data_IF_780961874336
#
_entry.id   IF_780961874336
#
_cell.length_a   1.000
_cell.length_b   1.000
_cell.length_c   1.000
_cell.angle_alpha   90.00
_cell.angle_beta   90.00
_cell.angle_gamma   90.00
#
_symmetry.space_group_name_H-M   'P 1'
#
loop_
_entity.id
_entity.type
_entity.pdbx_description
1 polymer ?
#
# COMPACT_ATOMS: atom_id res chain seq x y z
N UNK A 1 -20.72 5.78 2.16
CA UNK A 1 -19.74 5.85 2.39
C UNK A 1 -19.02 4.69 2.97
N UNK A 2 -17.74 4.10 2.37
CA UNK A 2 -17.43 2.84 3.21
C UNK A 2 -15.87 3.32 3.03
N UNK A 3 -15.03 2.19 3.88
CA UNK A 3 -14.01 2.39 4.36
C UNK A 3 -12.92 1.86 3.62
N UNK A 4 -12.35 2.42 2.62
CA UNK A 4 -11.29 1.15 2.14
C UNK A 4 -9.66 1.42 2.20
N UNK A 5 -8.50 0.65 2.26
CA UNK A 5 -7.53 0.84 2.07
C UNK A 5 -7.27 1.04 0.20
N UNK A 6 -6.22 1.88 0.22
CA UNK A 6 -6.23 2.47 -1.18
C UNK A 6 -4.48 2.40 -1.24
N UNK A 7 -4.04 1.25 -1.96
CA UNK A 7 -2.89 1.62 -2.38
C UNK A 7 -2.41 2.32 -3.76
N UNK A 8 -1.59 2.97 -3.47
CA UNK A 8 -0.91 3.95 -4.50
C UNK A 8 0.29 3.72 -5.39
N UNK A 9 0.39 3.56 -6.33
CA UNK A 9 1.87 3.48 -7.21
C UNK A 9 2.18 5.01 -8.29
N UNK A 10 2.96 5.88 -7.75
CA UNK A 10 3.27 6.89 -8.11
C UNK A 10 2.30 7.55 -8.84
N UNK A 11 1.07 7.96 -6.98
CA UNK A 11 -0.26 8.71 -7.70
C UNK A 11 -1.33 7.98 -8.06
N UNK A 12 -1.19 7.16 -8.80
CA UNK A 12 -2.29 6.02 -9.56
C UNK A 12 -2.69 4.92 -8.39
N UNK A 13 -3.99 5.53 -8.42
CA UNK A 13 -4.59 3.97 -7.80
C UNK A 13 -4.03 2.49 -8.65
N UNK A 14 -3.30 1.88 -7.75
CA UNK A 14 -2.42 0.63 -7.96
C UNK A 14 -3.66 -0.81 -7.37
N UNK A 15 -4.36 -0.55 -6.62
CA UNK A 15 -5.45 -1.39 -5.34
C UNK A 15 -6.15 -0.94 -4.35
N UNK A 16 -7.05 -1.90 -3.94
CA UNK A 16 -8.34 -0.93 -2.98
C UNK A 16 -8.41 -2.73 -2.37
N UNK A 17 -8.29 -2.82 -0.82
CA UNK A 17 -8.99 -3.22 0.10
C UNK A 17 -10.22 -2.68 0.42
N UNK A 18 -11.34 -3.63 0.62
CA UNK A 18 -12.79 -2.82 0.92
C UNK A 18 -14.04 -3.67 0.54
N UNK A 19 -15.26 -3.33 1.14
CA UNK A 19 -15.25 -2.05 2.16
C UNK A 19 -14.73 -2.79 3.70
N UNK A 20 -14.62 -2.40 4.13
CA UNK A 20 -13.90 -2.77 5.98
C UNK A 20 -15.19 -2.74 6.71
N UNK A 21 -14.98 -3.72 7.32
CA UNK A 21 -16.24 -3.99 8.20
C UNK A 21 -15.95 -3.19 9.98
N UNK A 22 -14.24 -2.06 9.59
CA UNK A 22 -14.09 -1.37 10.87
C UNK A 22 -13.88 -0.24 10.32
N UNK A 23 -13.99 0.90 11.84
CA UNK A 23 -13.45 2.06 11.29
C UNK A 23 -11.94 2.68 11.61
N UNK A 24 -11.72 3.63 10.62
CA UNK A 24 -10.18 4.56 10.83
C UNK A 24 -8.95 4.35 11.48
N UNK A 25 -9.34 4.43 12.69
CA UNK A 25 -8.41 3.75 13.53
C UNK A 25 -8.04 2.69 13.68
N UNK A 26 -9.03 1.58 13.43
CA UNK A 26 -8.61 0.47 13.45
C UNK A 26 -7.86 0.04 11.74
N UNK A 27 -8.41 0.63 11.07
CA UNK A 27 -7.54 0.54 9.91
C UNK A 27 -6.39 1.24 9.98
N UNK A 28 -6.14 2.04 10.33
CA UNK A 28 -4.54 2.64 10.41
C UNK A 28 -3.69 1.45 11.21
N UNK A 29 -4.19 1.37 12.26
CA UNK A 29 -3.26 0.67 13.45
C UNK A 29 -3.19 -0.58 12.49
N UNK A 30 -3.89 -1.31 11.28
CA UNK A 30 -4.04 -2.69 10.68
C UNK A 30 -2.92 -2.42 9.37
N UNK A 31 -2.79 -1.47 9.03
CA UNK A 31 -2.38 -1.12 8.28
C UNK A 31 -0.44 -0.47 8.28
N UNK A 32 -0.37 -0.06 9.35
CA UNK A 32 1.04 0.06 9.92
C UNK A 32 2.34 -1.02 10.00
N UNK A 33 1.54 -2.05 10.09
CA UNK A 33 2.77 -2.74 10.33
C UNK A 33 2.95 -3.14 8.77
N UNK A 34 1.95 -2.95 7.79
CA UNK A 34 2.56 -3.10 6.32
C UNK A 34 3.46 -2.10 5.42
N UNK A 35 3.18 -0.53 5.99
CA UNK A 35 4.09 0.58 5.82
C UNK A 35 5.38 0.39 6.57
N UNK A 36 5.23 -0.05 7.87
CA UNK A 36 6.77 -0.49 8.65
C UNK A 36 7.54 -1.56 7.78
N UNK A 37 6.85 -2.57 7.49
CA UNK A 37 7.82 -3.74 6.46
C UNK A 37 8.40 -3.37 5.11
N UNK A 38 7.89 -2.16 4.41
CA UNK A 38 7.93 -1.48 3.29
C UNK A 38 9.01 -0.81 3.53
N UNK A 39 9.10 0.05 4.68
CA UNK A 39 9.82 0.61 5.37
C UNK A 39 11.42 0.32 5.10
N UNK A 40 11.44 -0.98 6.52
CA UNK A 40 12.34 -1.72 6.65
C UNK A 40 13.01 -2.19 5.12
N UNK A 41 12.23 -2.99 3.99
CA UNK A 41 12.97 -3.86 3.12
C UNK A 41 13.52 -2.83 1.91
N UNK A 42 13.21 -1.40 2.10
CA UNK A 42 13.66 0.14 1.51
C UNK A 42 14.90 0.36 2.13
N UNK A 43 14.89 -0.04 3.59
CA UNK A 43 16.02 0.48 4.46
C UNK A 43 17.47 -0.09 4.30
N UNK A 44 16.76 -1.90 4.32
CA UNK A 44 18.22 -3.02 4.53
C UNK A 44 17.98 -3.08 2.90
N UNK A 45 17.57 -3.17 1.86
CA UNK A 45 17.26 -3.67 0.65
C UNK A 45 17.25 -5.60 0.79
N UNK A 46 16.17 -5.52 1.93
CA UNK A 46 16.13 -7.18 2.35
C UNK A 46 14.19 -7.21 2.66
N UNK A 47 13.78 -7.94 1.76
CA UNK A 47 12.69 -8.34 2.18
C UNK A 47 12.14 -10.13 3.03
N UNK A 48 11.70 -9.59 4.13
CA UNK A 48 11.59 -10.56 5.08
C UNK A 48 10.19 -11.58 4.55
N UNK A 49 9.68 -10.97 3.79
CA UNK A 49 8.51 -11.40 3.77
C UNK A 49 8.96 -12.52 2.40
N UNK A 50 9.59 -12.09 1.50
CA UNK A 50 10.21 -13.23 0.42
C UNK A 50 11.61 -13.89 0.32
N UNK A 51 11.82 -13.69 2.04
CA UNK A 51 13.12 -13.95 2.39
C UNK A 51 14.28 -14.09 1.43
N UNK A 52 14.65 -12.74 0.90
CA UNK A 52 15.54 -12.66 -0.47
C UNK A 52 16.03 -11.20 -0.18
N UNK A 53 17.13 -10.84 -0.99
CA UNK A 53 17.35 -9.48 -1.21
C UNK A 53 17.28 -8.66 -2.50
N UNK A 54 16.48 -7.33 -2.49
CA UNK A 54 15.91 -6.66 -3.80
C UNK A 54 16.74 -6.49 -4.19
N UNK A 55 16.64 -6.48 -5.44
CA UNK A 55 17.65 -5.26 -6.66
C UNK A 55 17.06 -3.60 -6.24
N UNK A 56 17.49 -3.36 -6.87
CA UNK A 56 17.53 -1.23 -7.30
C UNK A 56 15.80 -1.18 -7.79
N UNK A 57 15.87 -1.94 -9.03
CA UNK A 57 14.19 -1.57 -9.48
C UNK A 57 13.43 -2.01 -8.63
N UNK A 58 13.43 -3.27 -7.70
CA UNK A 58 12.35 -3.63 -6.77
C UNK A 58 12.41 -2.85 -5.43
N UNK A 59 13.50 -2.14 -4.91
CA UNK A 59 13.20 -1.04 -4.08
C UNK A 59 12.55 0.30 -4.17
N UNK A 60 13.13 1.07 -5.71
CA UNK A 60 12.47 1.73 -6.91
C UNK A 60 10.89 1.65 -6.51
N UNK A 61 10.43 0.20 -6.69
CA UNK A 61 9.04 0.12 -6.44
C UNK A 61 8.55 0.67 -5.91
N UNK A 62 8.83 -0.22 -4.47
CA UNK A 62 8.67 -0.29 -2.85
C UNK A 62 8.68 1.78 -2.42
N UNK A 63 9.01 2.53 -3.10
CA UNK A 63 9.39 3.67 -3.02
C UNK A 63 8.22 4.47 -2.92
N UNK A 64 7.45 4.11 -4.71
CA UNK A 64 6.59 4.45 -4.91
C UNK A 64 5.26 3.80 -5.03
N UNK A 65 5.44 2.90 -3.77
CA UNK A 65 4.41 2.45 -3.47
C UNK A 65 3.61 3.46 -2.21
N UNK A 66 2.57 3.68 -1.65
CA UNK A 66 2.11 3.79 -0.68
C UNK A 66 0.55 3.23 -0.77
N UNK A 67 -0.02 3.28 0.95
CA UNK A 67 -0.97 2.59 0.87
C UNK A 67 -2.11 3.72 2.13
N UNK A 68 -3.02 4.01 2.09
CA UNK A 68 -3.33 4.66 2.72
C UNK A 68 -5.32 4.62 3.34
N UNK A 69 -5.74 4.71 4.47
CA UNK A 69 -7.30 4.59 4.65
C UNK A 69 -8.23 5.30 4.48
N UNK A 70 -8.91 5.39 3.34
CA UNK A 70 -9.92 6.35 2.77
C UNK A 70 -11.40 6.19 2.72
N UNK A 71 -12.38 6.77 2.56
CA UNK A 71 -13.32 7.01 2.88
C UNK A 71 -14.06 7.28 1.39
N UNK A 72 -14.92 6.50 0.72
CA UNK A 72 -15.42 6.60 -1.18
C UNK A 72 -16.99 5.82 -0.81
N UNK A 73 -17.28 6.60 -1.67
CA UNK A 73 -18.94 6.34 -1.92
C UNK A 73 -18.72 4.84 -2.76
N UNK A 74 -17.75 4.31 -3.53
CA UNK A 74 -17.67 3.57 -3.94
C UNK A 74 -16.52 2.63 -4.18
N UNK A 75 -16.17 1.54 -4.75
CA UNK A 75 -14.79 0.94 -4.94
C UNK A 75 -13.63 1.72 -5.17
N UNK A 76 -12.71 2.49 -5.02
CA UNK A 76 -11.56 2.97 -5.76
C UNK A 76 -11.37 2.24 -7.13
N UNK A 77 -11.37 3.17 -7.74
CA UNK A 77 -10.68 2.98 -9.25
C UNK A 77 -9.83 2.66 -9.56
N UNK A 78 -9.28 1.53 -9.67
CA UNK A 78 -7.61 0.95 -10.19
C UNK A 78 -7.67 1.96 -11.42
N UNK A 79 -6.71 3.00 -11.56
CA UNK A 79 -6.03 3.86 -12.44
C UNK A 79 -5.43 3.12 -13.72
N UNK A 80 -4.79 2.99 -14.71
CA UNK A 80 -4.15 2.40 -15.74
C UNK A 80 -3.10 3.35 -15.61
N UNK A 81 -1.74 2.62 -15.34
CA UNK A 81 -0.24 3.29 -14.61
C UNK A 81 -0.28 3.81 -15.98
N UNK A 82 -0.07 5.16 -15.75
CA UNK A 82 0.55 6.58 -16.79
C UNK A 82 1.36 5.59 -18.17
N UNK A 83 1.38 5.85 -18.73
CA UNK A 83 2.04 4.47 -19.86
C UNK A 83 3.24 5.24 -20.29
#
# INVERSE_FOLDING_TARGET
>A
MSLWVVIYSASVVGGSIGPLPYGMEECIAKNAPMEAARMQAIETGYSEAEDRWLDAGEIKKLEALSSRCEYHETRPVIGSAAE
#
